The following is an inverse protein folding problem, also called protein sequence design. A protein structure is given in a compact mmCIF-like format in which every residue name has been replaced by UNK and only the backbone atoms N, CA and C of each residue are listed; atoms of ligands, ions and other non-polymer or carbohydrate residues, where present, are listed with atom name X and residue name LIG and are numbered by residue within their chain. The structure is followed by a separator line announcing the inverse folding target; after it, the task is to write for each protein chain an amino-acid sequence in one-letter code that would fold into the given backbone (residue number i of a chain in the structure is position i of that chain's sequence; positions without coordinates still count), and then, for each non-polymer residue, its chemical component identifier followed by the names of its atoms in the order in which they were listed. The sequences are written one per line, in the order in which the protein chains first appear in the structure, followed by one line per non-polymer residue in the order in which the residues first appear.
data_IF_749624328404
#
_entry.id   IF_749624328404
#
_cell.length_a   1.000
_cell.length_b   1.000
_cell.length_c   1.000
_cell.angle_alpha   90.00
_cell.angle_beta   90.00
_cell.angle_gamma   90.00
#
_symmetry.space_group_name_H-M   'P 1'
#
loop_
_entity.id
_entity.type
_entity.pdbx_description
1 polymer ?
#
# COMPACT_ATOMS: atom_id res chain seq x y z
N UNK A 1 4.04 -75.67 -30.52
CA UNK A 1 3.41 -77.37 -30.20
C UNK A 1 2.70 -76.77 -29.10
N UNK A 2 1.54 -76.38 -28.53
CA UNK A 2 0.61 -76.76 -27.16
C UNK A 2 0.56 -76.35 -25.71
N UNK A 3 0.17 -75.70 -25.43
CA UNK A 3 -0.31 -74.99 -24.30
C UNK A 3 -0.96 -76.21 -23.37
N UNK A 4 -0.78 -75.65 -21.99
CA UNK A 4 -1.41 -75.71 -21.02
C UNK A 4 -1.17 -74.84 -19.50
N UNK A 5 -2.02 -73.83 -19.24
CA UNK A 5 -3.34 -74.04 -18.92
C UNK A 5 -3.86 -74.50 -17.52
N UNK A 6 -3.80 -73.54 -16.15
CA UNK A 6 -5.08 -73.72 -15.37
C UNK A 6 -4.87 -72.34 -15.33
N UNK A 7 -6.26 -71.62 -15.36
CA UNK A 7 -7.22 -70.33 -14.96
C UNK A 7 -7.97 -70.56 -13.69
N UNK A 8 -8.44 -69.68 -12.49
CA UNK A 8 -8.56 -69.86 -11.93
C UNK A 8 -9.66 -68.48 -11.47
N UNK A 9 -10.64 -68.33 -11.61
CA UNK A 9 -11.82 -66.95 -11.92
C UNK A 9 -12.41 -66.93 -10.62
N UNK A 10 -12.02 -65.47 -10.23
CA UNK A 10 -13.20 -64.27 -10.44
C UNK A 10 -13.98 -64.75 -8.93
N UNK A 11 -14.91 -63.69 -8.42
CA UNK A 11 -15.57 -62.27 -8.67
C UNK A 11 -14.46 -60.91 -8.10
N UNK A 12 -15.04 -60.13 -8.72
CA UNK A 12 -15.52 -58.40 -8.63
C UNK A 12 -15.31 -57.52 -7.57
N UNK A 13 -14.97 -57.06 -7.01
CA UNK A 13 -15.50 -55.74 -6.79
C UNK A 13 -14.66 -54.34 -7.27
N UNK A 14 -15.19 -53.74 -7.92
CA UNK A 14 -14.64 -52.61 -8.89
C UNK A 14 -14.61 -51.03 -7.82
N UNK A 15 -13.57 -50.56 -7.54
CA UNK A 15 -13.24 -49.15 -7.17
C UNK A 15 -11.73 -48.92 -7.17
N UNK A 16 -11.01 -48.81 -8.23
CA UNK A 16 -9.67 -47.90 -8.99
C UNK A 16 -10.30 -46.63 -8.99
N UNK A 17 -10.57 -46.11 -8.23
CA UNK A 17 -10.50 -44.18 -7.76
C UNK A 17 -9.45 -44.04 -8.72
N UNK A 18 -8.63 -43.80 -9.74
CA UNK A 18 -8.17 -42.96 -10.16
C UNK A 18 -8.04 -41.70 -9.84
N UNK A 19 -7.85 -41.28 -9.08
CA UNK A 19 -8.18 -39.49 -8.37
C UNK A 19 -7.62 -38.56 -9.91
N UNK A 20 -8.44 -37.96 -10.79
CA UNK A 20 -8.08 -37.17 -11.39
C UNK A 20 -7.61 -36.03 -10.95
N UNK A 21 -6.49 -35.71 -11.77
CA UNK A 21 -5.66 -34.30 -11.13
C UNK A 21 -6.44 -33.34 -11.70
N UNK A 22 -7.48 -32.97 -11.22
CA UNK A 22 -8.24 -31.79 -12.50
C UNK A 22 -8.17 -30.23 -11.61
N UNK A 23 -7.31 -29.59 -12.94
CA UNK A 23 -7.58 -28.38 -13.20
C UNK A 23 -7.24 -27.18 -12.00
N UNK A 24 -6.95 -26.97 -11.20
CA UNK A 24 -6.76 -26.01 -10.16
C UNK A 24 -5.01 -25.24 -11.21
N UNK A 25 -4.44 -25.99 -11.96
CA UNK A 25 -2.97 -25.38 -12.21
C UNK A 25 -3.07 -24.84 -13.44
N UNK A 26 -3.93 -25.14 -14.04
CA UNK A 26 -4.38 -23.87 -15.31
C UNK A 26 -5.43 -22.45 -15.83
N UNK A 27 -5.45 -22.65 -14.20
CA UNK A 27 -5.80 -20.96 -13.91
C UNK A 27 -4.69 -19.84 -13.72
N UNK A 28 -3.78 -20.64 -12.65
CA UNK A 28 -2.94 -19.77 -12.06
C UNK A 28 -1.66 -19.93 -13.48
N UNK A 29 -1.60 -20.84 -14.56
CA UNK A 29 -0.89 -20.85 -15.71
C UNK A 29 -1.74 -19.55 -16.48
N UNK A 30 -2.66 -19.57 -17.11
CA UNK A 30 -3.65 -18.48 -17.75
C UNK A 30 -3.11 -16.51 -17.39
N UNK A 31 -3.08 -16.79 -16.19
CA UNK A 31 -2.25 -15.45 -15.51
C UNK A 31 -0.95 -15.52 -15.82
N UNK A 32 -0.24 -16.22 -16.33
CA UNK A 32 1.23 -16.51 -16.12
C UNK A 32 1.34 -16.37 -17.66
N UNK A 33 0.27 -16.40 -18.18
CA UNK A 33 0.48 -16.40 -19.90
C UNK A 33 -0.05 -15.02 -20.46
N UNK A 34 -1.15 -14.06 -19.96
CA UNK A 34 -1.41 -13.24 -20.20
C UNK A 34 0.21 -11.98 -19.16
N UNK A 35 0.60 -12.39 -18.68
CA UNK A 35 1.71 -11.77 -18.32
C UNK A 35 2.78 -11.62 -19.29
N UNK A 36 3.02 -11.96 -20.43
CA UNK A 36 4.06 -12.53 -20.88
C UNK A 36 4.09 -11.20 -22.30
N UNK A 37 2.56 -11.17 -22.57
CA UNK A 37 2.07 -9.96 -23.78
C UNK A 37 2.86 -8.48 -24.19
N UNK A 38 2.49 -8.10 -22.93
CA UNK A 38 2.59 -6.41 -22.87
C UNK A 38 4.09 -5.70 -22.47
N UNK A 39 4.84 -6.73 -22.30
CA UNK A 39 6.45 -5.97 -21.75
C UNK A 39 7.14 -6.24 -23.15
N UNK A 40 7.35 -5.33 -24.25
CA UNK A 40 8.41 -4.73 -25.45
C UNK A 40 9.53 -4.13 -24.63
N UNK A 41 10.25 -4.34 -24.40
CA UNK A 41 11.89 -3.91 -23.92
C UNK A 41 12.00 -2.87 -25.38
N UNK A 42 12.21 -1.39 -24.93
CA UNK A 42 13.63 -0.29 -25.34
C UNK A 42 14.66 -0.47 -24.26
N UNK A 43 15.58 -0.61 -25.46
CA UNK A 43 17.38 -0.28 -24.31
C UNK A 43 17.96 0.74 -24.17
N UNK A 44 18.90 0.59 -22.78
CA UNK A 44 19.34 1.11 -21.90
C UNK A 44 20.46 1.90 -22.61
N UNK A 45 21.08 3.36 -22.24
CA UNK A 45 22.00 3.80 -22.66
C UNK A 45 22.68 4.47 -20.96
N UNK A 46 24.11 4.24 -21.00
CA UNK A 46 24.69 4.20 -19.96
C UNK A 46 24.93 5.37 -19.51
N UNK A 47 25.29 6.14 -18.43
CA UNK A 47 25.76 7.81 -18.41
C UNK A 47 26.29 7.47 -17.25
N UNK A 48 27.19 7.19 -16.52
CA UNK A 48 28.53 7.64 -14.73
C UNK A 48 28.31 9.13 -14.53
N UNK A 49 27.85 9.91 -13.77
CA UNK A 49 28.94 10.59 -12.58
C UNK A 49 28.66 10.36 -11.27
N UNK A 50 29.56 10.12 -10.30
CA UNK A 50 29.64 10.71 -8.56
C UNK A 50 29.74 12.06 -8.27
N UNK A 51 29.71 12.26 -6.95
CA UNK A 51 30.18 13.02 -6.13
C UNK A 51 29.20 14.59 -6.39
N UNK A 52 28.64 14.99 -5.35
CA UNK A 52 28.69 16.48 -5.20
C UNK A 52 27.75 16.80 -3.64
N UNK A 53 28.44 15.98 -2.82
CA UNK A 53 27.69 16.80 -1.65
C UNK A 53 28.99 17.32 -1.30
N UNK A 54 28.11 18.74 -0.58
CA UNK A 54 29.07 20.24 0.04
C UNK A 54 29.29 21.38 -0.81
N UNK A 55 28.65 22.11 -0.42
CA UNK A 55 28.29 24.28 -0.97
C UNK A 55 26.86 24.12 -1.02
N UNK A 56 25.71 24.65 -0.78
CA UNK A 56 26.35 25.79 -0.49
C UNK A 56 25.21 26.62 0.46
N UNK A 57 26.03 27.15 1.86
CA UNK A 57 25.31 28.63 2.19
C UNK A 57 26.16 29.74 1.93
N UNK A 58 24.93 30.65 1.53
CA UNK A 58 25.02 32.22 1.50
C UNK A 58 24.09 32.93 0.40
N UNK A 59 22.68 33.37 1.06
CA UNK A 59 22.39 35.17 1.31
C UNK A 59 21.96 35.04 -0.18
N UNK A 60 20.79 35.41 -0.48
CA UNK A 60 19.43 36.53 -1.14
C UNK A 60 19.60 37.19 -2.11
N UNK A 61 18.60 37.48 -2.41
CA UNK A 61 17.41 37.51 -3.12
C UNK A 61 16.81 37.34 -4.57
N UNK A 62 16.01 36.20 -5.14
CA UNK A 62 15.24 36.72 -6.29
C UNK A 62 13.90 35.97 -6.91
N UNK A 63 12.65 36.25 -7.07
CA UNK A 63 12.07 35.66 -7.19
C UNK A 63 11.72 35.54 -8.52
N UNK A 64 10.80 34.50 -8.75
CA UNK A 64 10.83 32.90 -8.77
C UNK A 64 11.01 32.48 -10.35
N UNK A 65 11.17 31.00 -10.55
CA UNK A 65 11.10 29.91 -11.31
C UNK A 65 10.23 29.05 -11.20
N UNK A 66 9.19 28.61 -11.27
CA UNK A 66 8.03 27.29 -11.68
C UNK A 66 9.45 26.20 -11.73
N UNK A 67 9.18 25.45 -10.46
CA UNK A 67 9.66 23.93 -10.40
C UNK A 67 8.42 23.34 -9.49
N UNK A 68 7.82 22.07 -10.03
CA UNK A 68 7.95 21.03 -10.29
C UNK A 68 8.39 19.67 -9.54
N UNK A 69 8.10 18.52 -9.69
CA UNK A 69 7.92 17.48 -8.37
C UNK A 69 8.81 16.84 -8.07
N UNK A 70 9.79 17.65 -7.60
CA UNK A 70 11.15 17.11 -6.60
C UNK A 70 10.58 17.89 -5.61
N UNK A 71 9.61 18.73 -5.73
CA UNK A 71 9.30 19.03 -4.40
C UNK A 71 8.78 18.72 -3.31
N UNK A 72 7.69 17.88 -3.94
CA UNK A 72 6.55 16.62 -3.43
C UNK A 72 7.50 15.67 -2.79
N UNK A 73 8.37 15.48 -3.43
CA UNK A 73 9.05 14.29 -3.61
C UNK A 73 10.56 14.29 -2.41
N UNK A 74 10.52 15.90 -1.92
CA UNK A 74 11.68 16.00 -0.85
C UNK A 74 10.41 16.01 0.38
N UNK A 75 9.72 16.49 0.13
CA UNK A 75 8.88 16.93 1.09
C UNK A 75 8.27 15.06 2.19
N UNK A 76 7.98 14.54 1.01
CA UNK A 76 7.96 12.83 1.59
C UNK A 76 9.35 12.41 2.11
N UNK A 77 10.16 12.70 1.79
CA UNK A 77 11.15 12.31 2.31
C UNK A 77 11.70 12.88 3.41
N UNK A 78 11.29 14.17 3.47
CA UNK A 78 11.96 14.68 4.63
C UNK A 78 10.79 14.28 6.10
N UNK A 79 9.21 14.09 5.26
CA UNK A 79 8.55 13.47 6.46
C UNK A 79 8.57 12.10 7.30
N UNK A 80 9.28 10.94 5.92
CA UNK A 80 9.56 9.74 6.29
C UNK A 80 10.76 9.52 6.78
N UNK A 81 11.81 10.92 6.90
CA UNK A 81 12.71 10.80 8.43
C UNK A 81 12.61 11.31 9.45
N UNK A 82 11.06 11.81 10.10
CA UNK A 82 10.66 12.48 10.81
C UNK A 82 10.04 11.31 11.73
N UNK A 83 10.06 10.14 10.67
CA UNK A 83 9.43 9.34 11.20
C UNK A 83 10.48 7.90 11.47
N UNK A 84 11.87 8.17 11.53
CA UNK A 84 13.16 7.43 11.65
C UNK A 84 12.94 6.93 13.05
N UNK A 85 13.20 5.79 13.62
CA UNK A 85 13.40 5.42 15.00
C UNK A 85 15.06 6.25 15.46
N UNK A 86 15.41 7.18 14.85
CA UNK A 86 16.72 7.87 15.39
C UNK A 86 16.34 9.13 15.59
N UNK A 87 16.48 9.57 16.82
CA UNK A 87 16.08 10.52 17.77
C UNK A 87 16.80 11.97 17.27
N UNK A 88 18.03 11.40 16.82
CA UNK A 88 19.31 12.61 15.39
C UNK A 88 18.32 13.48 14.32
N UNK A 89 18.05 11.77 13.67
CA UNK A 89 17.49 12.27 12.33
C UNK A 89 16.39 12.86 12.26
N UNK A 90 15.24 12.46 13.22
CA UNK A 90 13.85 13.33 13.92
C UNK A 90 13.97 14.63 14.30
N UNK A 91 15.24 14.72 15.08
CA UNK A 91 14.86 16.14 15.44
C UNK A 91 15.72 16.94 14.12
N UNK A 92 16.42 16.89 13.40
CA UNK A 92 16.44 17.35 12.07
C UNK A 92 16.09 17.91 11.12
N UNK A 93 14.92 17.00 10.57
CA UNK A 93 14.03 17.04 9.90
C UNK A 93 12.83 17.62 10.43
N UNK A 94 12.41 17.42 11.57
CA UNK A 94 11.15 18.47 12.32
C UNK A 94 11.65 19.75 12.54
N UNK A 95 13.54 20.39 12.17
CA UNK A 95 13.88 21.58 12.31
C UNK A 95 13.86 21.93 11.23
N UNK A 96 14.01 21.42 10.26
CA UNK A 96 14.10 21.58 8.77
C UNK A 96 12.84 22.20 8.42
N UNK A 97 11.54 21.67 8.65
CA UNK A 97 10.73 21.23 8.48
C UNK A 97 9.44 22.45 9.35
N UNK A 98 10.06 23.04 10.28
CA UNK A 98 9.91 24.39 10.89
C UNK A 98 10.60 25.36 10.00
N UNK A 99 11.93 25.55 9.88
CA UNK A 99 12.22 26.64 9.28
C UNK A 99 12.27 26.92 8.02
N UNK A 100 11.51 26.03 7.19
CA UNK A 100 10.26 26.13 5.92
C UNK A 100 9.11 26.81 6.14
N UNK A 101 8.63 27.24 7.19
CA UNK A 101 7.46 28.14 7.57
C UNK A 101 6.29 27.93 6.65
N UNK A 102 5.96 26.51 6.62
CA UNK A 102 5.18 25.90 5.91
C UNK A 102 3.69 26.15 5.95
N UNK A 103 3.41 27.25 7.34
CA UNK A 103 2.43 28.35 7.54
C UNK A 103 2.07 28.94 6.55
N UNK A 104 2.96 30.12 6.31
CA UNK A 104 3.28 31.16 5.67
C UNK A 104 3.61 30.46 4.38
N UNK A 105 3.68 29.85 3.85
CA UNK A 105 3.64 29.04 2.42
C UNK A 105 2.25 28.83 1.99
N UNK A 106 1.60 28.01 3.16
CA UNK A 106 0.27 27.80 3.13
C UNK A 106 -0.75 29.26 2.76
N UNK A 107 -0.23 30.15 3.47
CA UNK A 107 -1.11 31.63 3.51
C UNK A 107 -0.90 32.31 2.08
N UNK A 108 0.21 32.22 1.63
CA UNK A 108 0.88 33.08 0.88
C UNK A 108 -0.04 32.33 -0.33
N UNK A 109 0.20 30.84 -0.48
CA UNK A 109 -0.84 30.16 -1.87
C UNK A 109 -2.55 30.65 -1.67
N UNK A 110 -2.77 30.68 -0.86
CA UNK A 110 -4.07 30.78 -0.73
C UNK A 110 -4.25 32.44 -0.91
N UNK A 111 -3.73 33.58 -0.43
CA UNK A 111 -3.71 34.97 -0.66
C UNK A 111 -3.52 35.05 -2.23
N UNK A 112 -2.79 33.82 -3.12
CA UNK A 112 -2.69 34.71 -4.46
C UNK A 112 -4.44 34.82 -5.45
N UNK A 113 -4.11 35.54 -6.54
CA UNK A 113 -5.15 36.17 -6.89
C UNK A 113 -5.69 35.01 -8.41
N UNK A 114 -4.91 33.85 -8.37
CA UNK A 114 -5.62 32.58 -9.10
C UNK A 114 -5.63 31.39 -8.25
N UNK A 115 -6.29 30.89 -7.82
CA UNK A 115 -6.94 29.48 -6.91
C UNK A 115 -7.21 28.73 -8.07
N UNK A 116 -6.37 27.84 -8.61
CA UNK A 116 -6.18 26.47 -9.53
C UNK A 116 -6.80 25.65 -8.23
N UNK A 117 -7.52 24.36 -8.87
CA UNK A 117 -7.47 22.77 -8.10
C UNK A 117 -5.97 22.72 -7.31
N UNK A 118 -4.76 22.98 -7.84
CA UNK A 118 -3.73 22.14 -7.41
C UNK A 118 -2.70 22.78 -6.38
N UNK A 119 -3.51 24.22 -6.25
CA UNK A 119 -2.32 25.30 -5.45
C UNK A 119 -3.69 25.21 -4.16
N UNK A 120 -5.31 24.69 -4.55
CA UNK A 120 -5.63 24.40 -3.20
C UNK A 120 -4.89 23.22 -2.41
N UNK A 121 -4.95 22.14 -3.45
CA UNK A 121 -4.32 20.71 -2.91
C UNK A 121 -2.95 21.28 -2.20
N UNK A 122 -2.35 21.80 -2.64
CA UNK A 122 -0.48 21.96 -2.24
C UNK A 122 -1.12 22.56 -0.78
N UNK A 123 -1.77 23.90 -0.55
CA UNK A 123 -2.07 24.34 0.31
C UNK A 123 -2.58 23.39 1.64
N UNK A 124 -3.79 22.58 1.09
CA UNK A 124 -4.07 22.05 2.20
C UNK A 124 -2.73 20.48 2.45
N UNK A 125 -1.82 20.18 1.35
CA UNK A 125 -0.82 19.39 1.96
C UNK A 125 -0.03 20.11 3.26
N UNK A 126 0.51 21.67 2.45
CA UNK A 126 1.44 22.34 3.43
C UNK A 126 0.84 22.55 4.75
N UNK A 127 -0.28 22.48 4.85
CA UNK A 127 -1.22 22.95 6.31
C UNK A 127 -1.27 21.74 6.92
N UNK A 128 -1.18 20.03 6.37
CA UNK A 128 -1.88 19.39 7.33
C UNK A 128 -0.07 18.73 7.79
N UNK A 129 0.99 18.87 6.53
CA UNK A 129 2.03 19.33 6.89
C UNK A 129 3.05 19.88 8.09
N UNK A 130 2.43 21.07 8.48
CA UNK A 130 2.74 22.20 9.60
C UNK A 130 1.99 21.50 10.38
N UNK A 131 0.65 21.50 10.35
CA UNK A 131 -0.24 20.85 11.93
C UNK A 131 0.71 19.75 11.86
N UNK A 132 1.32 18.87 11.36
CA UNK A 132 1.73 17.51 11.88
C UNK A 132 3.49 17.75 12.38
N UNK A 133 4.28 18.71 11.71
CA UNK A 133 5.75 19.09 12.65
C UNK A 133 5.39 20.23 13.67
N UNK A 134 3.96 20.92 13.78
CA UNK A 134 3.77 21.68 15.14
C UNK A 134 2.85 20.33 16.48
N UNK A 135 2.37 19.49 15.48
CA UNK A 135 1.95 18.03 16.96
C UNK A 135 3.47 17.46 17.15
N UNK A 136 4.62 17.48 16.44
CA UNK A 136 6.18 17.03 17.10
C UNK A 136 6.30 18.41 17.87
N UNK A 137 5.55 19.57 18.00
CA UNK A 137 5.93 20.61 18.89
C UNK A 137 6.05 20.42 20.40
N UNK A 138 7.16 20.14 21.03
CA UNK A 138 7.25 19.62 22.56
C UNK A 138 6.60 20.52 23.50
N UNK A 139 5.40 20.89 23.57
CA UNK A 139 5.15 21.93 24.54
C UNK A 139 4.41 21.33 25.39
N UNK A 140 3.62 20.71 25.16
CA UNK A 140 2.64 19.33 26.55
C UNK A 140 3.16 18.00 26.35
N UNK A 141 4.03 17.74 27.27
CA UNK A 141 4.14 16.94 27.78
C UNK A 141 3.18 15.64 27.56
N UNK A 142 1.73 15.93 28.47
CA UNK A 142 0.57 15.14 28.55
C UNK A 142 -0.02 14.67 27.37
N UNK A 143 0.13 15.53 25.83
CA UNK A 143 -0.46 15.25 25.35
C UNK A 143 0.68 13.98 24.12
N UNK A 144 1.91 14.44 23.98
CA UNK A 144 2.81 13.05 23.76
C UNK A 144 2.63 12.13 24.68
N UNK A 145 2.59 12.18 25.91
CA UNK A 145 2.17 10.96 26.82
C UNK A 145 1.01 9.89 25.86
N UNK A 146 0.19 10.71 25.61
CA UNK A 146 -1.19 10.01 25.61
C UNK A 146 -0.97 9.68 24.02
N UNK A 147 -0.59 10.35 22.88
CA UNK A 147 -0.41 9.79 21.99
C UNK A 147 0.60 8.66 21.80
N UNK A 148 2.12 7.85 22.72
CA UNK A 148 2.33 7.27 22.93
C UNK A 148 1.50 5.81 22.99
N UNK A 149 1.16 6.15 24.58
CA UNK A 149 -0.27 5.48 24.75
C UNK A 149 -1.18 5.16 24.12
N UNK A 150 -1.69 5.77 23.08
CA UNK A 150 -2.42 5.46 22.31
C UNK A 150 -2.01 4.67 21.15
N UNK A 151 -0.79 4.91 20.64
CA UNK A 151 0.00 4.09 19.75
C UNK A 151 0.68 2.54 20.07
N UNK A 152 0.89 2.31 21.42
CA UNK A 152 1.08 0.87 22.23
C UNK A 152 -0.32 0.31 22.46
N UNK A 153 -1.47 1.14 22.61
CA UNK A 153 -2.74 0.21 23.28
C UNK A 153 -2.61 -0.55 21.50
N UNK A 154 -2.61 0.28 20.36
CA UNK A 154 -3.36 -0.17 19.15
C UNK A 154 -2.13 -1.14 18.23
N UNK A 155 -0.98 -1.49 18.84
CA UNK A 155 0.10 -1.93 18.67
C UNK A 155 -0.17 -3.18 19.40
N UNK A 156 0.00 -3.35 20.92
CA UNK A 156 -0.57 -4.35 21.55
C UNK A 156 -1.60 -5.30 21.19
N UNK A 157 -2.87 -4.45 20.81
CA UNK A 157 -3.98 -4.85 20.20
C UNK A 157 -3.55 -5.94 18.58
N UNK A 158 -2.79 -5.34 18.23
CA UNK A 158 -2.67 -6.00 16.83
C UNK A 158 -1.78 -7.39 16.78
N UNK A 159 -0.99 -6.99 17.87
CA UNK A 159 -0.23 -8.24 17.90
C UNK A 159 -0.62 -9.05 18.75
N UNK A 160 -1.68 -9.14 19.51
CA UNK A 160 -2.56 -10.07 20.54
C UNK A 160 -3.69 -10.40 19.34
N UNK A 161 -3.81 -9.93 18.30
CA UNK A 161 -4.60 -10.45 17.16
C UNK A 161 -4.00 -11.62 16.50
N UNK A 162 -2.18 -10.87 15.71
CA UNK A 162 -1.67 -11.59 15.21
C UNK A 162 -1.14 -13.07 15.99
N UNK A 163 -0.80 -13.02 17.24
CA UNK A 163 -0.57 -14.44 18.24
C UNK A 163 -1.73 -15.28 18.07
N UNK A 164 -2.99 -14.96 18.01
CA UNK A 164 -4.73 -15.73 17.99
C UNK A 164 -4.19 -16.79 16.72
N UNK A 165 -3.59 -15.86 15.78
CA UNK A 165 -4.05 -16.41 14.21
C UNK A 165 -2.34 -17.15 14.31
N UNK A 166 -1.69 -17.27 15.42
CA UNK A 166 -0.21 -17.83 14.33
C UNK A 166 0.58 -17.07 13.56
N UNK A 167 0.23 -15.82 13.29
CA UNK A 167 1.01 -14.76 12.84
C UNK A 167 1.96 -13.91 13.19
N UNK A 168 3.13 -13.06 13.17
CA UNK A 168 4.24 -12.14 13.13
C UNK A 168 3.76 -11.18 12.33
N UNK A 169 4.35 -9.82 12.59
CA UNK A 169 4.45 -8.77 11.80
C UNK A 169 5.39 -8.89 11.53
N UNK A 170 6.16 -8.88 10.05
CA UNK A 170 7.20 -8.50 9.42
C UNK A 170 6.78 -6.73 8.82
N UNK A 171 7.96 -6.00 9.36
CA UNK A 171 7.80 -4.71 8.99
C UNK A 171 8.38 -4.48 7.80
N UNK A 172 7.52 -3.46 7.44
CA UNK A 172 8.06 -2.96 5.94
C UNK A 172 7.94 -1.58 6.34
N UNK A 173 9.23 -1.23 5.14
CA UNK A 173 9.46 0.31 5.15
C UNK A 173 8.25 1.43 5.61
N UNK A 174 7.92 2.49 6.17
CA UNK A 174 7.51 3.52 6.61
C UNK A 174 7.37 4.52 5.20
N UNK A 175 6.75 3.87 4.16
CA UNK A 175 7.34 4.86 3.38
C UNK A 175 5.65 4.99 2.57
N UNK A 176 5.42 5.98 1.68
CA UNK A 176 4.16 5.84 0.84
C UNK A 176 3.88 4.43 -0.16
N UNK A 177 4.80 3.46 -0.20
CA UNK A 177 4.52 2.38 -0.46
C UNK A 177 4.18 1.44 0.20
N UNK A 178 4.24 1.18 1.58
CA UNK A 178 3.72 0.50 2.69
C UNK A 178 2.72 -1.21 2.02
N UNK A 179 1.71 0.05 1.56
CA UNK A 179 0.53 -0.82 1.43
C UNK A 179 1.13 -2.16 0.65
N UNK A 180 1.53 -1.46 -0.52
CA UNK A 180 1.95 -2.17 -2.18
C UNK A 180 3.18 -3.51 -1.78
N UNK A 181 3.93 -2.86 -0.66
CA UNK A 181 5.07 -3.29 -0.44
C UNK A 181 4.81 -4.87 0.44
N UNK A 182 3.81 -4.40 1.34
CA UNK A 182 3.07 -5.61 2.69
C UNK A 182 2.77 -6.60 1.40
N UNK A 183 1.64 -6.48 0.76
CA UNK A 183 1.40 -7.11 -0.76
C UNK A 183 2.19 -7.94 -1.47
N UNK A 184 2.94 -7.41 -1.87
CA UNK A 184 4.21 -7.74 -2.81
C UNK A 184 5.00 -9.12 -1.73
N UNK A 185 4.82 -8.66 -0.77
CA UNK A 185 5.57 -9.73 0.54
C UNK A 185 5.08 -10.77 0.47
N UNK A 186 3.48 -10.58 0.42
CA UNK A 186 2.84 -11.53 0.66
C UNK A 186 2.48 -12.78 -0.08
N UNK A 187 2.81 -11.80 -1.60
CA UNK A 187 2.24 -12.83 -2.91
C UNK A 187 3.94 -13.68 -3.42
N UNK A 188 4.53 -13.41 -2.71
CA UNK A 188 6.29 -13.61 -2.63
C UNK A 188 6.46 -15.11 -1.93
N UNK A 189 6.02 -14.61 -0.67
CA UNK A 189 5.32 -16.09 0.40
C UNK A 189 4.32 -16.75 0.29
N UNK A 190 3.71 -16.45 -0.23
CA UNK A 190 2.66 -17.69 -0.51
C UNK A 190 3.01 -18.36 -1.99
N UNK A 191 4.28 -18.23 -2.55
CA UNK A 191 4.85 -19.28 -3.35
C UNK A 191 3.70 -18.55 -5.22
N UNK A 192 3.11 -17.71 -5.13
CA UNK A 192 2.45 -17.09 -6.04
C UNK A 192 3.04 -15.89 -7.14
N UNK A 193 4.45 -15.55 -7.01
CA UNK A 193 5.01 -14.82 -7.82
C UNK A 193 6.83 -14.63 -7.32
N UNK A 194 7.23 -14.72 -8.38
CA UNK A 194 8.77 -14.52 -7.93
C UNK A 194 9.36 -13.00 -7.43
N UNK A 195 10.42 -12.20 -6.41
CA UNK A 195 10.38 -11.52 -5.80
C UNK A 195 10.78 -10.53 -7.16
N UNK A 196 11.28 -10.86 -8.05
CA UNK A 196 12.09 -9.93 -9.20
C UNK A 196 10.87 -9.63 -9.70
N UNK A 197 9.80 -10.18 -9.85
CA UNK A 197 8.06 -10.06 -10.55
C UNK A 197 7.04 -9.36 -9.94
N UNK A 198 7.34 -9.25 -8.42
CA UNK A 198 6.20 -8.51 -7.85
C UNK A 198 6.94 -7.65 -6.85
N UNK A 199 7.01 -6.50 -7.12
CA UNK A 199 7.64 -5.40 -6.17
C UNK A 199 6.38 -4.33 -6.33
N UNK A 200 6.43 -3.62 -5.28
CA UNK A 200 5.42 -1.97 -4.91
C UNK A 200 4.77 -1.35 -6.43
N UNK A 201 5.90 -1.78 -7.11
CA UNK A 201 5.25 -0.82 -8.42
C UNK A 201 4.66 -1.69 -10.04
N UNK A 202 5.17 -3.15 -9.05
CA UNK A 202 4.32 -4.06 -9.90
C UNK A 202 3.15 -4.21 -9.22
N UNK A 203 2.30 -4.12 -8.35
CA UNK A 203 1.48 -4.04 -7.45
C UNK A 203 0.35 -3.25 -7.59
N UNK A 204 1.42 -1.65 -7.76
CA UNK A 204 0.95 -0.45 -7.94
C UNK A 204 -0.28 -0.33 -9.25
N UNK A 205 0.73 -1.06 -10.33
CA UNK A 205 0.02 -1.25 -11.64
C UNK A 205 -1.10 -1.82 -11.39
N UNK A 206 -0.91 -3.20 -10.82
CA UNK A 206 -2.17 -4.34 -10.73
C UNK A 206 -3.26 -3.36 -10.32
N UNK A 207 -3.28 -2.76 -9.33
CA UNK A 207 -4.20 -2.00 -8.03
C UNK A 207 -4.93 -0.86 -9.39
N UNK A 208 -4.12 0.10 -9.86
CA UNK A 208 -4.56 1.24 -10.80
C UNK A 208 -4.90 0.84 -12.25
N UNK A 209 -4.74 -0.48 -12.67
CA UNK A 209 -5.27 -1.22 -13.84
C UNK A 209 -6.98 -1.53 -13.20
N UNK A 210 -6.69 -2.18 -12.60
CA UNK A 210 -8.06 -2.92 -11.89
C UNK A 210 -9.33 -1.65 -11.77
N UNK A 211 -8.47 -0.84 -11.11
CA UNK A 211 -9.31 0.15 -10.67
C UNK A 211 -10.07 0.89 -11.69
N UNK A 212 -9.23 1.24 -12.64
CA UNK A 212 -9.54 1.33 -13.81
C UNK A 212 -10.38 1.36 -15.09
N UNK A 213 -10.32 -0.36 -14.79
CA UNK A 213 -11.57 -1.08 -15.65
C UNK A 213 -12.57 -1.28 -15.06
N UNK A 214 -12.86 -0.97 -13.76
CA UNK A 214 -13.90 -1.53 -13.07
C UNK A 214 -14.74 -0.28 -12.41
N UNK A 215 -15.15 1.28 -13.19
CA UNK A 215 -14.97 2.50 -12.60
C UNK A 215 -16.36 2.43 -11.44
N UNK A 216 -17.49 2.09 -11.92
CA UNK A 216 -18.64 1.86 -11.19
C UNK A 216 -18.40 1.13 -9.77
N UNK A 217 -17.60 0.47 -9.75
CA UNK A 217 -16.94 -0.12 -8.48
C UNK A 217 -16.65 0.65 -7.50
N UNK A 218 -16.01 1.33 -7.87
CA UNK A 218 -14.73 2.39 -7.10
C UNK A 218 -15.34 4.14 -7.22
N UNK A 219 -15.76 4.38 -8.28
CA UNK A 219 -15.85 5.78 -8.05
C UNK A 219 -16.90 6.22 -6.88
N UNK A 220 -17.66 5.86 -6.28
CA UNK A 220 -18.64 5.65 -5.43
C UNK A 220 -17.34 6.24 -3.95
N UNK A 221 -16.50 5.63 -3.68
CA UNK A 221 -15.34 5.34 -2.80
C UNK A 221 -14.39 6.38 -3.12
N UNK A 222 -14.01 7.15 -3.99
CA UNK A 222 -13.19 8.25 -4.12
C UNK A 222 -13.65 9.45 -4.10
N UNK A 223 -12.88 10.36 -3.40
CA UNK A 223 -13.28 11.76 -2.97
C UNK A 223 -12.45 12.09 -4.08
N UNK A 224 -13.60 13.29 -4.92
CA UNK A 224 -13.66 14.44 -5.53
C UNK A 224 -12.02 15.33 -5.30
N UNK A 225 -11.16 15.36 -6.22
CA UNK A 225 -10.00 16.05 -5.82
C UNK A 225 -10.42 17.31 -4.93
N UNK A 226 -11.14 18.37 -5.24
CA UNK A 226 -11.18 19.93 -4.64
C UNK A 226 -12.40 19.56 -3.44
N UNK A 227 -13.03 18.50 -3.53
CA UNK A 227 -14.62 18.65 -2.50
C UNK A 227 -15.60 18.65 -3.56
N UNK A 228 -17.07 18.81 -2.54
CA UNK A 228 -18.11 19.17 -3.11
C UNK A 228 -18.38 20.30 -3.86
N UNK A 229 -17.17 21.59 -3.36
CA UNK A 229 -17.28 22.48 -4.25
C UNK A 229 -16.62 22.94 -5.24
N UNK A 230 -15.94 21.74 -5.59
CA UNK A 230 -15.01 21.92 -6.91
C UNK A 230 -15.55 22.11 -8.56
N UNK A 231 -15.20 22.79 -8.92
CA UNK A 231 -15.80 23.21 -10.38
C UNK A 231 -15.34 21.67 -11.20
N UNK A 232 -16.31 21.43 -11.74
CA UNK A 232 -16.47 19.77 -12.01
C UNK A 232 -16.35 18.43 -11.39
N UNK A 233 -17.03 18.78 -10.11
CA UNK A 233 -17.40 17.63 -8.91
C UNK A 233 -19.01 17.95 -9.82
N UNK A 234 -19.56 16.22 -9.61
CA UNK A 234 -20.93 16.51 -10.31
C UNK A 234 -21.58 16.71 -8.64
N UNK A 235 -22.79 16.87 -9.08
CA UNK A 235 -24.13 17.19 -7.91
C UNK A 235 -23.78 16.61 -6.63
N UNK A 236 -22.91 15.27 -6.61
CA UNK A 236 -23.05 14.91 -5.63
C UNK A 236 -21.68 14.20 -4.68
N UNK A 237 -20.56 15.52 -5.52
CA UNK A 237 -19.24 15.83 -4.37
C UNK A 237 -18.57 14.23 -5.66
N UNK A 238 -18.48 13.86 -6.25
CA UNK A 238 -17.87 12.66 -7.05
C UNK A 238 -17.48 12.94 -8.18
N UNK A 239 -15.95 12.20 -8.53
CA UNK A 239 -15.28 12.41 -9.03
C UNK A 239 -15.39 12.31 -10.63
N UNK A 240 -14.81 13.26 -11.45
CA UNK A 240 -15.42 13.13 -12.98
C UNK A 240 -14.43 12.40 -13.36
N UNK A 241 -14.60 12.49 -14.80
CA UNK A 241 -13.62 10.62 -15.67
C UNK A 241 -12.64 11.12 -15.95
N UNK A 242 -12.15 12.34 -15.60
CA UNK A 242 -10.98 12.97 -15.98
C UNK A 242 -9.82 13.20 -15.01
N UNK A 243 -10.81 13.53 -13.74
CA UNK A 243 -10.08 12.94 -12.38
C UNK A 243 -10.04 11.84 -11.87
N UNK A 244 -10.67 10.93 -12.23
CA UNK A 244 -10.66 9.44 -12.15
C UNK A 244 -8.64 8.61 -12.86
N UNK A 245 -9.34 9.31 -14.15
CA UNK A 245 -8.01 9.14 -14.74
C UNK A 245 -6.68 9.55 -14.05
N UNK A 246 -6.67 10.43 -13.57
CA UNK A 246 -5.49 10.94 -12.93
C UNK A 246 -5.51 10.62 -11.45
N UNK A 247 -6.07 9.94 -10.75
CA UNK A 247 -6.36 8.94 -9.68
C UNK A 247 -5.53 7.78 -9.80
N UNK A 248 -6.09 7.23 -11.12
CA UNK A 248 -5.50 5.76 -11.78
C UNK A 248 -3.98 6.04 -12.13
N UNK A 249 -3.48 7.23 -12.69
CA UNK A 249 -2.38 7.95 -12.68
C UNK A 249 -1.15 7.71 -11.41
N UNK A 250 -1.97 8.68 -10.53
CA UNK A 250 -1.41 8.90 -9.36
C UNK A 250 -0.71 7.43 -8.47
N UNK A 251 -1.95 6.69 -8.34
CA UNK A 251 -1.76 5.14 -7.71
C UNK A 251 -0.79 4.57 -8.55
N UNK A 252 -0.58 4.67 -9.63
CA UNK A 252 0.75 4.16 -10.59
C UNK A 252 1.64 4.04 -10.53
N UNK A 253 2.12 5.83 -10.05
CA UNK A 253 3.59 6.61 -10.97
C UNK A 253 3.85 7.28 -9.69
N UNK A 254 3.44 7.12 -9.00
CA UNK A 254 3.58 7.87 -7.56
C UNK A 254 3.91 6.94 -6.29
N UNK A 255 4.43 7.95 -4.99
CA UNK A 255 4.63 7.33 -3.78
C UNK A 255 2.82 7.54 -3.20
N UNK A 256 1.81 7.84 -3.72
CA UNK A 256 0.73 8.28 -3.10
C UNK A 256 0.23 7.07 -1.98
N UNK A 257 -0.14 7.17 -0.96
CA UNK A 257 -0.84 6.28 -0.08
C UNK A 257 -1.62 5.14 -0.64
N UNK A 258 -2.00 3.78 -0.60
CA UNK A 258 -2.80 3.41 -0.74
C UNK A 258 -4.07 3.24 0.59
N UNK A 259 -5.31 2.68 0.05
CA UNK A 259 -6.38 2.65 0.90
C UNK A 259 -6.87 1.39 0.89
N UNK A 260 -8.63 1.36 1.54
CA UNK A 260 -9.27 0.72 0.88
C UNK A 260 -9.96 0.02 -0.70
N UNK A 261 -9.92 1.01 -1.31
CA UNK A 261 -9.73 1.15 -2.89
C UNK A 261 -8.82 0.00 -2.83
N UNK A 262 -7.63 0.56 -3.09
CA UNK A 262 -6.46 -0.42 -3.50
C UNK A 262 -6.64 -2.04 -2.91
N UNK A 263 -7.03 -2.39 -1.72
CA UNK A 263 -6.73 -3.31 -1.31
C UNK A 263 -8.08 -4.12 -1.83
N UNK A 264 -9.50 -3.53 -1.87
CA UNK A 264 -10.42 -4.38 -2.74
C UNK A 264 -9.71 -4.65 -4.18
N UNK A 265 -9.04 -4.02 -5.10
CA UNK A 265 -8.70 -3.45 -6.69
C UNK A 265 -7.76 -5.09 -6.87
N UNK A 266 -6.97 -5.39 -5.18
CA UNK A 266 -6.05 -5.90 -5.51
C UNK A 266 -6.39 -7.42 -5.30
N UNK A 267 -7.07 -7.56 -4.07
CA UNK A 267 -7.66 -8.60 -3.68
C UNK A 267 -8.62 -9.24 -5.12
N UNK A 268 -9.52 -8.58 -5.57
CA UNK A 268 -9.94 -8.75 -6.98
C UNK A 268 -9.21 -8.95 -7.91
N UNK A 269 -8.11 -8.36 -8.34
CA UNK A 269 -6.63 -8.43 -9.44
C UNK A 269 -6.51 -9.97 -9.58
N UNK A 270 -6.13 -10.09 -7.98
CA UNK A 270 -5.04 -11.60 -7.79
C UNK A 270 -6.22 -12.64 -7.66
N UNK A 271 -7.31 -12.28 -7.65
CA UNK A 271 -8.55 -13.34 -7.25
C UNK A 271 -8.51 -14.51 -5.90
N UNK A 272 -7.41 -13.42 -4.50
CA UNK A 272 -6.92 -14.14 -3.32
C UNK A 272 -7.73 -13.19 -2.20
N UNK A 273 -8.40 -13.81 -1.35
CA UNK A 273 -8.60 -13.01 -0.15
C UNK A 273 -7.73 -11.98 0.55
N UNK A 274 -7.90 -10.71 0.75
CA UNK A 274 -6.87 -10.25 1.44
C UNK A 274 -7.73 -9.91 3.20
N UNK A 275 -7.42 -10.48 4.23
CA UNK A 275 -6.71 -10.09 5.41
C UNK A 275 -6.29 -9.12 6.04
N UNK A 276 -6.81 -7.80 6.74
CA UNK A 276 -6.31 -6.66 7.32
C UNK A 276 -6.53 -6.94 8.67
N UNK A 277 -5.29 -6.92 9.50
CA UNK A 277 -5.78 -6.92 11.16
C UNK A 277 -5.12 -5.79 11.48
N UNK A 278 -6.18 -5.00 12.31
CA UNK A 278 -6.29 -3.40 12.91
C UNK A 278 -6.54 -3.18 14.11
N UNK A 279 -6.00 -2.46 14.81
CA UNK A 279 -6.65 -2.42 16.54
C UNK A 279 -8.31 -1.40 16.42
N UNK A 280 -8.90 -1.62 15.71
CA UNK A 280 -10.05 -1.52 15.19
C UNK A 280 -11.16 -2.28 15.98
N UNK A 281 -11.84 -2.16 15.50
CA UNK A 281 -13.24 -3.24 15.34
C UNK A 281 -13.98 -3.10 14.36
N UNK A 282 -14.07 -4.01 13.25
CA UNK A 282 -13.77 -5.60 13.82
C UNK A 282 -12.17 -5.38 13.94
N UNK A 283 -11.56 -6.13 14.66
CA UNK A 283 -10.09 -6.39 14.51
C UNK A 283 -9.62 -6.98 13.52
N UNK A 284 -10.28 -7.69 11.95
CA UNK A 284 -10.13 -8.20 11.29
C UNK A 284 -11.06 -7.66 10.42
N UNK A 285 -10.41 -6.81 9.01
CA UNK A 285 -11.32 -6.39 7.64
C UNK A 285 -11.34 -7.70 6.34
N UNK A 286 -12.06 -8.05 6.12
CA UNK A 286 -11.68 -9.39 5.33
C UNK A 286 -12.60 -8.94 4.02
N UNK A 287 -11.41 -8.97 2.55
CA UNK A 287 -11.67 -8.79 1.21
C UNK A 287 -11.68 -9.97 0.72
N UNK A 288 -13.06 -10.00 -0.19
CA UNK A 288 -12.90 -11.41 -0.91
C UNK A 288 -12.92 -10.65 -2.39
N UNK A 289 -12.49 -11.51 -3.21
CA UNK A 289 -12.43 -11.35 -4.45
C UNK A 289 -13.87 -11.07 -5.27
N UNK A 290 -14.95 -11.41 -4.71
CA UNK A 290 -16.07 -12.05 -4.75
C UNK A 290 -17.30 -11.60 -3.74
N UNK A 291 -18.19 -10.47 -4.03
CA UNK A 291 -18.95 -10.14 -2.90
C UNK A 291 -19.52 -11.54 -2.88
N UNK A 292 -20.12 -11.42 -1.17
CA UNK A 292 -20.61 -13.06 -0.75
C UNK A 292 -19.73 -14.24 -0.60
N UNK A 293 -18.74 -13.67 -1.15
CA UNK A 293 -17.65 -15.46 -1.02
C UNK A 293 -17.28 -15.42 0.27
N UNK A 294 -16.89 -16.30 0.79
CA UNK A 294 -16.47 -16.87 2.31
C UNK A 294 -14.77 -17.08 1.95
N UNK A 295 -14.44 -17.49 1.02
CA UNK A 295 -13.06 -17.79 0.99
C UNK A 295 -13.15 -19.16 0.60
N UNK A 296 -11.85 -20.12 -0.17
CA UNK A 296 -11.46 -21.11 0.62
C UNK A 296 -10.60 -21.23 1.63
N UNK A 297 -11.61 -21.87 2.92
CA UNK A 297 -10.51 -22.11 4.18
C UNK A 297 -8.99 -22.40 3.83
N UNK A 298 -8.87 -23.35 3.04
CA UNK A 298 -7.84 -23.79 3.07
C UNK A 298 -6.96 -22.95 1.76
N UNK A 299 -7.38 -22.33 0.77
CA UNK A 299 -6.79 -21.03 -0.02
C UNK A 299 -6.10 -20.78 0.69
N UNK A 300 -4.90 -20.11 -0.77
CA UNK A 300 -3.85 -18.94 -0.35
C UNK A 300 -4.94 -17.90 0.40
N UNK A 301 -4.26 -16.89 1.17
CA UNK A 301 -4.49 -15.76 1.84
C UNK A 301 -4.09 -15.15 2.57
N UNK A 302 -4.06 -13.82 1.94
CA UNK A 302 -2.59 -12.58 1.98
C UNK A 302 -3.55 -11.79 3.76
N UNK A 303 -2.26 -11.33 4.30
CA UNK A 303 -2.34 -11.25 5.69
C UNK A 303 -1.23 -10.03 5.57
N UNK A 304 -2.24 -8.98 6.00
CA UNK A 304 -1.70 -7.34 6.16
C UNK A 304 -1.91 -7.10 7.68
N UNK A 305 -1.06 -6.36 8.07
CA UNK A 305 -1.52 -5.30 9.41
C UNK A 305 -2.05 -3.46 8.66
N UNK A 306 -2.56 -2.99 9.76
CA UNK A 306 -3.01 -1.74 9.06
C UNK A 306 -3.04 -1.25 10.78
N UNK A 307 -1.89 -0.01 10.73
CA UNK A 307 -1.52 0.40 11.84
C UNK A 307 -1.61 2.41 11.77
N UNK A 308 -2.54 2.98 12.43
CA UNK A 308 -3.18 4.19 12.40
C UNK A 308 -2.10 5.44 12.98
N UNK A 309 -1.71 4.82 14.47
CA UNK A 309 -0.78 5.69 15.56
C UNK A 309 0.19 5.05 15.57
N UNK A 310 0.68 4.08 15.09
CA UNK A 310 2.38 3.50 15.07
C UNK A 310 3.21 4.68 14.59
N UNK A 311 3.04 5.19 13.63
CA UNK A 311 4.00 5.96 13.19
C UNK A 311 3.67 7.31 12.90
N UNK A 312 4.53 8.45 13.49
CA UNK A 312 4.25 9.55 13.26
C UNK A 312 3.49 10.10 11.99
N UNK A 313 3.27 9.77 10.77
CA UNK A 313 3.18 10.41 9.99
C UNK A 313 1.45 9.60 9.48
N UNK A 314 1.06 8.82 10.50
CA UNK A 314 -0.31 8.04 10.49
C UNK A 314 -0.10 6.84 10.02
N UNK A 315 -1.19 6.43 8.92
CA UNK A 315 -1.60 5.58 8.23
C UNK A 315 -0.50 4.63 8.07
N UNK A 316 -0.13 3.44 7.80
CA UNK A 316 1.03 2.25 7.47
C UNK A 316 0.28 0.85 7.85
N UNK A 317 1.00 -0.06 6.73
CA UNK A 317 0.85 -1.34 6.62
C UNK A 317 2.10 -2.12 6.79
N UNK A 318 2.15 -3.37 7.39
CA UNK A 318 2.84 -4.20 7.58
C UNK A 318 2.66 -5.90 7.06
N UNK A 319 3.24 -6.19 6.59
CA UNK A 319 3.19 -7.56 6.14
C UNK A 319 3.07 -8.83 6.99
N UNK A 320 2.03 -9.54 7.56
CA UNK A 320 1.96 -10.43 8.39
C UNK A 320 2.01 -11.92 7.82
N UNK A 321 3.33 -12.48 8.63
CA UNK A 321 4.16 -14.15 7.96
C UNK A 321 3.47 -15.01 9.05
N UNK A 322 4.34 -16.46 8.82
CA UNK A 322 4.06 -17.18 10.04
C UNK A 322 4.59 -17.00 11.02
N UNK A 323 3.90 -17.21 12.47
CA UNK A 323 4.52 -16.77 13.50
C UNK A 323 5.99 -18.40 13.90
N UNK A 324 6.37 -18.49 15.11
CA UNK A 324 6.94 -19.84 15.48
C UNK A 324 6.01 -20.39 15.78
N UNK A 325 6.21 -21.92 15.37
CA UNK A 325 5.50 -22.94 15.65
C UNK A 325 4.96 -23.25 17.09
N UNK A 326 3.99 -22.69 18.22
CA UNK A 326 4.08 -23.43 19.18
C UNK A 326 4.06 -24.60 19.41
N UNK A 327 5.24 -24.95 19.92
CA UNK A 327 5.12 -26.34 20.75
C UNK A 327 4.19 -26.35 21.54
N UNK A 328 3.03 -27.57 21.88
CA UNK A 328 2.43 -27.27 22.84
C UNK A 328 3.35 -28.21 23.75
N UNK A 329 3.54 -26.95 25.41
CA UNK A 329 3.99 -27.79 26.16
C UNK A 329 2.41 -28.65 27.11
N UNK A 330 3.26 -29.88 26.71
CA UNK A 330 2.15 -30.92 27.60
C UNK A 330 2.35 -30.49 28.97
#
# INVERSE_FOLDING_TARGET
MRVSGVNVCCPDDDSEICIPCTKTDDKIRSLQVSFQLHFKKTPLMAGSKKNKAKKVFSRQPTPPPIMNQDADELMNDLLAQLDSRDETVQAESAQVLNDMNLNEQANAIEKGKKQDAKSRFQARQARKAATLAQSFSPDDPEHQARLEKEAKDEDDAIKNVCRNLNLEVFEINPDGHCLYSAIADQLVLLGLASPAQMNYAAIRNFAANYIRSHPDDFLPFLPSTGGEDSEGALDAGLMNPLQFDSYCKMVRDTATWGGEPEVVALSRAFNIPIHVVQGGNPSIVKHYPREGDAGDPNGPTVWISYHRKLYGLGEHYNSLRPGPRRIPVT
#
